data_IF_670944494388
#
_entry.id   IF_670944494388
#
_cell.length_a   1.000
_cell.length_b   1.000
_cell.length_c   1.000
_cell.angle_alpha   90.00
_cell.angle_beta   90.00
_cell.angle_gamma   90.00
#
_symmetry.space_group_name_H-M   'P 1'
#
loop_
_entity.id
_entity.type
_entity.pdbx_description
1 polymer ?
#
# COMPACT_ATOMS: atom_id res chain seq x y z
N UNK A 1 -12.65 -5.60 8.02
CA UNK A 1 -13.67 -5.13 8.58
C UNK A 1 -14.76 -5.79 7.71
N UNK A 2 -15.71 -6.00 8.01
CA UNK A 2 -16.93 -6.58 7.46
C UNK A 2 -17.89 -5.55 6.83
N UNK A 3 -18.56 -5.36 5.82
CA UNK A 3 -19.26 -4.23 4.94
C UNK A 3 -20.54 -4.85 5.98
N UNK A 4 -21.16 -3.39 6.28
CA UNK A 4 -22.52 -3.52 6.73
C UNK A 4 -23.72 -4.26 6.15
N UNK A 5 -24.78 -5.18 6.19
CA UNK A 5 -25.39 -5.39 4.91
C UNK A 5 -26.17 -4.53 4.61
N UNK A 6 -26.52 -3.20 5.03
CA UNK A 6 -27.32 -2.15 4.35
C UNK A 6 -26.53 -1.71 2.72
N UNK A 7 -25.01 -1.72 3.28
CA UNK A 7 -24.30 -1.03 2.30
C UNK A 7 -24.09 -2.28 1.25
N UNK A 8 -23.51 -3.71 1.36
CA UNK A 8 -23.68 -4.82 0.68
C UNK A 8 -25.28 -4.78 -0.55
N UNK A 9 -26.22 -4.44 0.16
CA UNK A 9 -27.44 -4.14 -0.87
C UNK A 9 -27.50 -3.20 -1.90
N UNK A 10 -27.24 -2.15 -1.22
CA UNK A 10 -26.35 -0.91 -2.36
C UNK A 10 -25.81 -1.18 -3.49
N UNK A 11 -24.53 -2.26 -2.73
CA UNK A 11 -23.79 -2.48 -3.70
C UNK A 11 -23.92 -3.30 -4.84
N UNK A 12 -25.00 -4.72 -4.30
CA UNK A 12 -25.71 -5.27 -5.41
C UNK A 12 -26.54 -4.39 -6.28
N UNK A 13 -27.68 -4.00 -6.34
CA UNK A 13 -28.30 -2.55 -6.83
C UNK A 13 -27.37 -1.71 -7.69
N UNK A 14 -26.28 -1.39 -7.18
CA UNK A 14 -25.76 -0.69 -8.31
C UNK A 14 -25.10 -1.47 -9.84
N UNK A 15 -24.06 -2.83 -8.61
CA UNK A 15 -23.59 -3.55 -9.39
C UNK A 15 -24.86 -4.28 -10.97
N UNK A 16 -26.44 -4.38 -10.49
CA UNK A 16 -27.41 -4.41 -11.37
C UNK A 16 -27.20 -3.62 -12.34
N UNK A 17 -27.49 -2.26 -11.67
CA UNK A 17 -27.78 -1.70 -12.80
C UNK A 17 -26.64 -0.94 -13.70
N UNK A 18 -25.20 -1.34 -12.85
CA UNK A 18 -24.23 -1.09 -14.54
C UNK A 18 -23.69 -2.31 -15.17
N UNK A 19 -24.56 -3.81 -15.01
CA UNK A 19 -24.51 -4.67 -15.77
C UNK A 19 -25.44 -4.30 -16.97
N UNK A 20 -26.45 -3.95 -16.35
CA UNK A 20 -27.69 -3.02 -17.52
C UNK A 20 -27.24 -2.50 -18.84
N UNK A 21 -26.35 -1.12 -17.65
CA UNK A 21 -25.46 -0.25 -18.71
C UNK A 21 -24.83 -0.61 -19.32
N UNK A 22 -23.88 -1.81 -19.22
CA UNK A 22 -22.90 -1.82 -20.13
C UNK A 22 -23.23 -2.65 -21.22
N UNK A 23 -24.27 -3.51 -21.05
CA UNK A 23 -24.81 -4.43 -22.38
C UNK A 23 -25.89 -3.29 -23.13
N UNK A 24 -26.72 -2.52 -22.33
CA UNK A 24 -27.63 -1.72 -23.51
C UNK A 24 -27.11 -0.41 -23.69
N UNK A 25 -26.22 0.36 -23.52
CA UNK A 25 -25.29 1.51 -22.90
C UNK A 25 -26.57 2.73 -23.02
N UNK A 26 -27.59 2.58 -22.23
CA UNK A 26 -28.73 3.44 -22.01
C UNK A 26 -27.94 4.26 -21.16
N UNK A 27 -28.20 5.70 -21.54
CA UNK A 27 -27.43 6.85 -20.95
C UNK A 27 -28.46 7.29 -19.64
N UNK A 28 -30.07 6.89 -19.45
CA UNK A 28 -30.63 7.33 -18.60
C UNK A 28 -30.46 6.23 -17.35
N UNK A 29 -29.43 5.26 -17.53
CA UNK A 29 -29.47 4.44 -16.28
C UNK A 29 -27.58 5.05 -15.05
N UNK A 30 -27.48 6.16 -16.10
CA UNK A 30 -25.67 6.91 -15.63
C UNK A 30 -26.43 7.85 -14.05
N UNK A 31 -27.82 8.42 -14.45
CA UNK A 31 -28.35 8.99 -13.19
C UNK A 31 -28.93 8.52 -12.08
N UNK A 32 -29.04 6.91 -12.08
CA UNK A 32 -29.60 6.12 -11.00
C UNK A 32 -28.22 5.32 -10.34
N UNK A 33 -27.18 4.77 -11.25
CA UNK A 33 -25.76 4.71 -10.88
C UNK A 33 -24.86 5.37 -9.72
N UNK A 34 -25.08 7.03 -10.17
CA UNK A 34 -24.41 8.03 -9.92
C UNK A 34 -24.02 8.08 -7.72
N UNK A 35 -25.74 7.93 -7.92
CA UNK A 35 -26.14 8.39 -6.46
C UNK A 35 -26.09 6.98 -5.66
N UNK A 36 -26.22 5.97 -6.13
CA UNK A 36 -25.81 4.77 -5.24
C UNK A 36 -24.41 4.37 -4.98
N UNK A 37 -23.63 4.72 -6.07
CA UNK A 37 -22.03 4.85 -5.75
C UNK A 37 -21.70 6.00 -4.59
N UNK A 38 -22.13 7.11 -4.62
CA UNK A 38 -21.90 8.42 -3.45
C UNK A 38 -22.82 7.70 -2.51
N UNK A 39 -23.92 6.95 -2.11
CA UNK A 39 -23.99 6.02 -0.80
C UNK A 39 -23.41 5.74 -0.17
N UNK A 40 -22.74 4.25 -1.10
CA UNK A 40 -22.29 3.53 -1.00
C UNK A 40 -20.45 3.92 -0.43
N UNK A 41 -20.07 4.96 -0.97
CA UNK A 41 -19.02 5.58 -0.37
C UNK A 41 -18.91 6.23 0.75
N UNK A 42 -20.01 6.85 1.28
CA UNK A 42 -20.05 7.47 2.25
C UNK A 42 -20.46 6.66 3.09
N UNK A 43 -21.36 5.50 2.89
CA UNK A 43 -21.44 4.62 4.20
C UNK A 43 -20.11 3.88 4.72
N UNK A 44 -19.66 3.38 3.36
CA UNK A 44 -18.17 3.08 3.82
C UNK A 44 -17.44 3.67 4.77
N UNK A 45 -17.49 4.81 4.38
CA UNK A 45 -16.78 6.19 5.49
C UNK A 45 -17.07 6.20 6.57
N UNK A 46 -18.36 6.57 6.55
CA UNK A 46 -18.82 6.66 7.87
C UNK A 46 -18.23 5.13 8.87
N UNK A 47 -18.99 3.85 8.63
CA UNK A 47 -18.22 2.81 8.90
C UNK A 47 -16.88 2.58 9.56
N UNK A 48 -15.92 3.37 8.71
CA UNK A 48 -14.61 3.28 8.94
C UNK A 48 -14.22 4.42 10.08
N UNK A 49 -15.09 5.69 10.06
CA UNK A 49 -14.39 6.45 11.11
C UNK A 49 -15.38 6.10 12.71
N UNK A 50 -16.70 5.27 12.41
CA UNK A 50 -16.91 5.15 13.70
C UNK A 50 -16.03 3.72 14.38
N UNK A 51 -15.76 3.10 13.69
CA UNK A 51 -14.56 1.81 13.51
C UNK A 51 -13.32 2.41 14.82
N UNK A 52 -12.68 3.87 13.92
CA UNK A 52 -11.76 4.52 14.25
C UNK A 52 -11.58 5.18 15.73
N UNK A 53 -13.22 5.73 15.58
CA UNK A 53 -13.89 6.31 16.33
C UNK A 53 -13.67 5.34 18.40
N UNK A 54 -14.58 4.25 17.91
CA UNK A 54 -14.45 3.22 18.92
C UNK A 54 -12.87 2.50 19.39
N UNK A 55 -12.22 2.92 18.01
CA UNK A 55 -10.82 2.23 18.30
C UNK A 55 -9.84 3.39 19.33
N UNK A 56 -10.10 4.72 19.27
CA UNK A 56 -9.58 5.64 19.66
C UNK A 56 -10.33 5.94 21.71
N UNK A 57 -11.61 5.61 21.36
CA UNK A 57 -12.14 5.15 22.49
C UNK A 57 -11.74 4.29 23.54
N UNK A 58 -11.95 3.30 22.90
CA UNK A 58 -11.29 2.10 23.76
C UNK A 58 -9.56 2.02 24.08
N UNK A 59 -8.57 2.82 23.69
CA UNK A 59 -7.53 2.86 23.33
C UNK A 59 -7.60 3.40 25.19
N UNK A 60 -6.02 2.33 25.64
CA UNK A 60 -5.41 2.35 26.94
C UNK A 60 -4.16 2.35 26.59
N UNK A 61 -4.09 4.32 26.92
CA UNK A 61 -3.08 5.02 26.88
C UNK A 61 -1.72 4.33 27.96
N UNK A 62 -2.30 3.04 28.94
CA UNK A 62 -1.03 2.57 29.78
C UNK A 62 -0.17 1.40 29.11
N UNK A 63 -0.99 1.13 28.35
CA UNK A 63 -0.76 0.12 27.21
C UNK A 63 0.23 0.45 26.51
N UNK A 64 1.55 0.00 26.29
CA UNK A 64 2.24 0.49 25.18
C UNK A 64 2.48 -0.31 23.91
N UNK A 65 1.38 -1.28 24.35
CA UNK A 65 1.46 -2.19 22.61
C UNK A 65 0.15 -1.65 21.85
N UNK A 66 -0.56 -1.21 22.34
CA UNK A 66 -1.91 -0.50 21.83
C UNK A 66 -1.19 0.54 21.32
N UNK A 67 -0.51 1.63 22.00
CA UNK A 67 -0.29 2.66 20.99
C UNK A 67 0.57 2.72 19.98
N UNK A 68 1.58 1.49 20.09
CA UNK A 68 2.06 1.25 18.93
C UNK A 68 1.56 0.49 17.97
N UNK A 69 0.73 -0.24 18.37
CA UNK A 69 -0.34 -0.75 17.34
C UNK A 69 -1.29 0.50 15.85
N UNK A 70 -1.34 1.71 17.00
CA UNK A 70 -1.94 2.77 16.41
C UNK A 70 -0.96 3.29 15.53
N UNK A 71 0.14 3.53 16.32
CA UNK A 71 1.10 4.60 15.75
C UNK A 71 1.55 3.74 14.48
N UNK A 72 1.75 2.84 14.15
CA UNK A 72 2.18 2.22 13.07
C UNK A 72 1.14 2.00 12.05
N UNK A 73 0.08 2.04 12.29
CA UNK A 73 -1.28 1.74 11.61
C UNK A 73 -0.94 3.03 10.81
N UNK A 74 -1.06 4.30 11.50
CA UNK A 74 -0.69 5.71 10.68
C UNK A 74 0.75 5.87 10.02
N UNK A 75 1.51 5.46 10.84
CA UNK A 75 2.73 5.66 10.19
C UNK A 75 3.54 4.78 9.12
N UNK A 76 2.94 3.48 8.96
CA UNK A 76 3.24 2.62 7.97
C UNK A 76 2.40 3.19 6.12
N UNK A 77 3.09 4.05 6.01
CA UNK A 77 2.81 4.16 4.68
C UNK A 77 3.49 3.48 3.52
N UNK A 78 2.57 2.61 2.76
CA UNK A 78 3.29 1.44 1.78
C UNK A 78 4.29 2.26 1.03
N UNK A 79 5.23 2.51 1.10
CA UNK A 79 6.20 2.44 -0.15
C UNK A 79 6.11 2.34 -1.31
N UNK A 80 5.80 2.83 -2.41
CA UNK A 80 6.28 2.01 -3.52
C UNK A 80 7.46 1.29 -3.74
N UNK A 81 7.55 0.70 -3.99
CA UNK A 81 8.94 -0.21 -4.64
C UNK A 81 8.95 -0.71 -5.95
N UNK A 82 9.86 0.45 -6.80
CA UNK A 82 9.68 0.22 -8.36
C UNK A 82 10.06 -1.24 -8.61
N UNK A 83 9.31 -1.72 -9.93
CA UNK A 83 10.29 -2.92 -9.98
C UNK A 83 11.19 -2.75 -10.68
N UNK A 84 12.54 -3.77 -10.57
CA UNK A 84 13.74 -4.06 -11.14
C UNK A 84 13.69 -3.78 -12.68
N UNK A 85 14.71 -3.09 -13.57
CA UNK A 85 13.79 -2.66 -14.83
C UNK A 85 15.75 -3.08 -15.69
N UNK A 86 15.58 -3.70 -16.66
CA UNK A 86 16.82 -4.39 -17.12
C UNK A 86 17.01 -3.64 -18.80
N UNK A 87 17.36 -2.77 -18.95
CA UNK A 87 17.18 -1.80 -20.77
C UNK A 87 15.86 -0.78 -20.34
N UNK A 88 15.24 -0.38 -19.10
CA UNK A 88 14.13 0.17 -19.23
C UNK A 88 12.94 -0.58 -19.30
N UNK A 89 13.16 -1.92 -19.28
CA UNK A 89 11.71 -2.86 -19.86
C UNK A 89 11.89 -3.61 -18.29
N UNK A 90 10.77 -4.83 -18.11
CA UNK A 90 10.45 -5.31 -17.15
C UNK A 90 11.22 -6.67 -17.45
N UNK A 91 12.18 -7.79 -16.82
CA UNK A 91 12.82 -8.76 -17.26
C UNK A 91 11.59 -9.96 -17.58
N UNK A 92 11.56 -10.51 -18.61
CA UNK A 92 10.63 -11.95 -18.95
C UNK A 92 11.30 -13.28 -18.83
N UNK A 93 12.34 -13.33 -19.03
CA UNK A 93 13.11 -15.06 -19.06
C UNK A 93 13.79 -15.14 -18.02
N UNK A 94 13.87 -16.18 -17.66
CA UNK A 94 14.43 -16.46 -16.23
C UNK A 94 15.90 -16.25 -16.15
N UNK A 95 16.57 -16.33 -17.58
CA UNK A 95 17.83 -15.41 -17.21
C UNK A 95 18.25 -13.97 -17.14
N UNK A 96 17.26 -13.36 -17.67
CA UNK A 96 17.26 -12.06 -17.88
C UNK A 96 17.39 -11.55 -16.27
N UNK A 97 16.36 -12.36 -15.15
CA UNK A 97 16.11 -12.01 -14.15
C UNK A 97 17.42 -11.70 -13.46
N UNK A 98 17.88 -13.80 -13.24
CA UNK A 98 19.38 -14.07 -13.06
C UNK A 98 20.31 -12.96 -13.08
N UNK A 99 20.07 -12.45 -14.22
CA UNK A 99 21.45 -11.47 -14.37
C UNK A 99 21.19 -10.09 -13.46
N UNK A 100 19.82 -9.70 -14.07
CA UNK A 100 19.54 -7.87 -13.04
C UNK A 100 19.96 -8.26 -11.55
N UNK A 101 19.05 -9.44 -11.22
CA UNK A 101 19.86 -9.41 -9.69
C UNK A 101 21.34 -9.47 -9.40
N UNK A 102 21.98 -10.38 -10.11
CA UNK A 102 23.64 -10.15 -10.37
C UNK A 102 24.35 -8.53 -9.99
N UNK A 103 23.31 -7.91 -11.19
CA UNK A 103 24.19 -6.65 -11.80
C UNK A 103 24.11 -6.02 -10.99
N UNK A 104 22.44 -5.71 -10.28
CA UNK A 104 21.28 -4.50 -9.47
C UNK A 104 22.67 -5.02 -7.55
N UNK A 105 22.85 -6.02 -7.85
CA UNK A 105 23.50 -6.57 -6.40
C UNK A 105 24.95 -5.97 -6.41
N UNK A 106 25.64 -6.36 -7.21
CA UNK A 106 27.07 -6.33 -7.25
C UNK A 106 27.37 -4.29 -7.64
N UNK A 107 26.29 -3.55 -8.50
CA UNK A 107 26.30 -2.19 -8.20
C UNK A 107 26.25 -2.02 -6.43
N UNK A 108 25.18 -2.32 -6.03
CA UNK A 108 24.95 -1.60 -4.79
C UNK A 108 26.07 -1.94 -3.51
N UNK A 109 26.73 -3.26 -4.14
CA UNK A 109 27.61 -3.50 -2.95
C UNK A 109 28.80 -3.15 -3.55
N UNK A 110 29.30 -2.93 -4.73
CA UNK A 110 30.62 -2.28 -4.62
C UNK A 110 30.61 -0.68 -4.66
N UNK A 111 31.33 -0.85 -3.15
CA UNK A 111 31.95 0.44 -2.15
C UNK A 111 32.67 1.56 -3.49
N UNK A 112 32.39 3.02 -3.70
CA UNK A 112 32.86 3.48 -4.58
C UNK A 112 33.54 4.13 -3.60
N UNK A 113 35.25 3.30 -4.15
CA UNK A 113 36.19 3.88 -3.26
C UNK A 113 36.44 5.33 -3.11
N UNK A 114 36.10 6.23 -3.85
CA UNK A 114 36.57 7.38 -4.22
C UNK A 114 35.49 8.72 -3.88
N UNK A 115 34.49 7.79 -3.11
CA UNK A 115 33.37 9.19 -2.30
C UNK A 115 33.41 9.52 -1.03
N UNK A 116 33.62 8.50 -0.43
CA UNK A 116 34.22 9.25 1.16
C UNK A 116 34.80 8.20 2.15
N UNK A 117 36.81 8.89 2.07
CA UNK A 117 37.49 7.99 2.59
C UNK A 117 37.30 8.11 4.45
N UNK A 118 36.27 9.05 4.47
CA UNK A 118 36.33 9.31 6.11
C UNK A 118 34.68 8.32 6.43
N UNK A 119 34.04 7.95 5.82
CA UNK A 119 32.83 7.00 5.59
C UNK A 119 33.76 5.55 5.86
N UNK A 120 34.93 5.40 4.78
CA UNK A 120 35.44 3.89 4.88
C UNK A 120 35.89 3.88 6.29
N UNK A 121 37.01 5.00 6.88
CA UNK A 121 37.56 4.67 7.76
C UNK A 121 36.72 4.13 9.53
N UNK A 122 35.25 4.97 9.06
CA UNK A 122 34.86 5.06 10.19
C UNK A 122 33.96 3.47 10.48
N UNK A 123 33.71 3.20 9.18
CA UNK A 123 33.07 1.43 9.21
C UNK A 123 33.78 0.50 9.82
N UNK A 124 35.44 0.63 9.29
CA UNK A 124 36.41 -0.58 9.71
C UNK A 124 37.02 0.04 11.13
N UNK A 125 37.02 0.92 11.80
CA UNK A 125 36.55 1.41 12.98
C UNK A 125 35.60 0.56 14.20
N UNK A 126 33.98 0.91 13.62
CA UNK A 126 33.39 0.32 14.31
C UNK A 126 33.33 -1.30 14.21
N UNK A 127 33.78 -1.82 12.76
CA UNK A 127 33.69 -3.24 13.24
C UNK A 127 35.00 -4.14 13.72
N UNK A 128 36.27 -3.35 13.95
CA UNK A 128 37.09 -3.41 14.70
C UNK A 128 36.44 -3.60 16.51
N UNK A 129 35.75 -2.83 16.60
CA UNK A 129 35.17 -2.47 18.22
C UNK A 129 34.37 -3.50 18.67
N UNK A 130 33.69 -4.55 17.38
CA UNK A 130 33.05 -5.32 17.81
C UNK A 130 33.09 -6.86 18.37
N UNK A 131 35.02 -6.58 17.39
CA UNK A 131 35.68 -7.94 18.45
C UNK A 131 36.35 -7.83 19.30
#
# INVERSE_FOLDING_TARGET
>A
MQIALSTRLLIRERNKLRTTWQRTHNVALRPRINPLKHQIDAAIKNQLNDTWQHTLQGLDTSNNGDIWRITKSLTNSTTYIPPLKFNGRSPVTHDEKVTLFADTLQDIFTTDTDLDPDFTQQTEHTVRDFR
#
